data_IF_379138433801
#
_entry.id   IF_379138433801
#
_cell.length_a   1.000
_cell.length_b   1.000
_cell.length_c   1.000
_cell.angle_alpha   90.00
_cell.angle_beta   90.00
_cell.angle_gamma   90.00
#
_symmetry.space_group_name_H-M   'P 1'
#
loop_
_entity.id
_entity.type
_entity.pdbx_description
1 polymer ?
#
# COMPACT_ATOMS: atom_id res chain seq x y z
N UNK A 1 -7.42 26.11 7.92
CA UNK A 1 -7.98 24.58 6.97
C UNK A 1 -7.18 23.85 6.57
N UNK A 2 -5.67 23.75 7.56
CA UNK A 2 -4.43 22.68 6.81
C UNK A 2 -4.48 22.31 8.37
N UNK A 3 -4.61 22.62 9.39
CA UNK A 3 -4.55 21.85 10.79
C UNK A 3 -5.11 20.50 10.33
N UNK A 4 -6.08 19.91 10.20
CA UNK A 4 -6.83 18.57 9.78
C UNK A 4 -5.89 17.54 9.18
N UNK A 5 -5.35 18.00 8.26
CA UNK A 5 -4.59 17.20 6.91
C UNK A 5 -3.00 16.67 7.66
N UNK A 6 -2.43 17.64 8.54
CA UNK A 6 -1.12 17.72 9.08
C UNK A 6 -1.44 16.61 10.56
N UNK A 7 -2.63 17.07 11.46
CA UNK A 7 -3.33 15.83 12.14
C UNK A 7 -3.52 14.79 11.80
N UNK A 8 -4.37 14.66 10.72
CA UNK A 8 -4.04 13.03 9.86
C UNK A 8 -2.64 12.39 9.66
N UNK A 9 -2.18 13.22 8.94
CA UNK A 9 -0.32 12.60 8.72
C UNK A 9 0.54 12.41 9.90
N UNK A 10 0.09 13.33 10.49
CA UNK A 10 0.89 12.76 12.44
C UNK A 10 0.33 11.66 13.14
N UNK A 11 -0.86 11.44 12.92
CA UNK A 11 -1.83 10.16 13.01
C UNK A 11 -0.86 9.13 12.60
N UNK A 12 -1.11 9.40 11.47
CA UNK A 12 -0.72 7.79 10.57
C UNK A 12 0.93 7.05 10.81
N UNK A 13 1.61 8.68 11.21
CA UNK A 13 2.72 8.13 11.05
C UNK A 13 2.91 7.63 13.07
N UNK A 14 2.75 8.54 13.42
CA UNK A 14 2.76 7.51 15.23
C UNK A 14 1.96 6.46 15.32
N UNK A 15 0.57 6.53 14.58
CA UNK A 15 0.07 5.20 14.52
C UNK A 15 0.94 3.95 14.23
N UNK A 16 1.37 3.76 13.22
CA UNK A 16 2.15 3.20 12.51
C UNK A 16 3.49 2.55 13.35
N UNK A 17 3.67 3.67 13.83
CA UNK A 17 5.18 3.87 14.71
C UNK A 17 4.86 2.90 16.01
N UNK A 18 3.86 3.37 16.51
CA UNK A 18 3.02 2.38 18.17
C UNK A 18 2.79 1.12 17.54
N UNK A 19 2.07 0.78 16.58
CA UNK A 19 1.73 -0.41 15.75
C UNK A 19 2.59 -1.27 15.76
N UNK A 20 3.71 -1.13 15.13
CA UNK A 20 5.51 -1.42 15.01
C UNK A 20 5.74 -2.21 16.27
N UNK A 21 5.59 -1.16 16.91
CA UNK A 21 6.20 -1.45 18.64
C UNK A 21 5.44 -2.26 19.50
N UNK A 22 4.62 -2.13 19.11
CA UNK A 22 3.55 -3.65 19.94
C UNK A 22 3.66 -4.83 19.09
N UNK A 23 3.94 -4.75 17.87
CA UNK A 23 3.85 -6.11 17.21
C UNK A 23 5.35 -6.77 17.13
N UNK A 24 6.32 -6.18 17.58
CA UNK A 24 7.49 -6.64 17.96
C UNK A 24 7.89 -6.97 16.77
N UNK A 25 7.53 -6.65 16.06
CA UNK A 25 8.02 -6.48 14.12
C UNK A 25 9.05 -5.56 13.85
N UNK A 26 10.65 -5.35 14.52
CA UNK A 26 11.34 -4.34 14.10
C UNK A 26 11.62 -5.47 12.67
N UNK A 27 11.42 -4.92 11.57
CA UNK A 27 11.60 -5.62 10.22
C UNK A 27 13.23 -5.47 9.75
N UNK A 28 14.70 -5.45 10.58
CA UNK A 28 15.66 -5.31 10.73
C UNK A 28 16.09 -6.73 10.23
N UNK A 29 15.51 -7.02 9.62
CA UNK A 29 16.20 -8.48 9.15
C UNK A 29 15.33 -9.58 8.36
N UNK A 30 14.85 -9.39 7.02
CA UNK A 30 14.65 -11.37 6.58
C UNK A 30 15.30 -11.45 5.85
N UNK A 31 15.95 -12.47 5.77
CA UNK A 31 16.95 -13.29 4.84
C UNK A 31 16.53 -13.48 2.74
N UNK A 32 15.29 -12.60 3.10
CA UNK A 32 14.62 -13.14 1.65
C UNK A 32 14.49 -11.73 1.38
N UNK A 33 14.57 -10.46 2.05
CA UNK A 33 13.97 -9.31 1.53
C UNK A 33 14.14 -8.98 0.43
N UNK A 34 12.79 -8.15 -0.29
CA UNK A 34 13.50 -7.05 -1.52
C UNK A 34 13.97 -6.25 -1.04
N UNK A 35 15.01 -6.33 -2.10
CA UNK A 35 16.11 -4.95 -1.89
C UNK A 35 15.15 -3.26 -1.65
N UNK A 36 16.50 -2.74 -0.51
CA UNK A 36 16.25 -1.73 -0.32
C UNK A 36 15.68 -0.63 -1.52
N UNK A 37 16.03 -0.38 -2.47
CA UNK A 37 15.90 -0.27 -3.46
C UNK A 37 14.31 0.04 -4.33
N UNK A 38 14.11 -1.75 -4.18
CA UNK A 38 12.68 -1.93 -5.04
C UNK A 38 11.75 -1.78 -3.81
N UNK A 39 11.89 -2.24 -2.36
CA UNK A 39 10.71 -1.20 -1.48
C UNK A 39 10.52 0.14 -1.95
N UNK A 40 11.78 0.91 -1.70
CA UNK A 40 11.80 2.36 -1.86
C UNK A 40 10.96 3.02 -3.72
N UNK A 41 11.63 2.32 -4.79
CA UNK A 41 10.72 2.50 -5.89
C UNK A 41 9.42 2.12 -5.92
N UNK A 42 9.29 0.60 -5.11
CA UNK A 42 7.44 0.47 -5.00
C UNK A 42 6.56 1.99 -4.13
N UNK A 43 7.26 1.82 -3.34
CA UNK A 43 6.86 3.34 -2.55
C UNK A 43 6.52 4.88 -3.47
N UNK A 44 7.55 4.75 -4.06
CA UNK A 44 7.69 6.25 -5.45
C UNK A 44 6.41 5.58 -6.47
N UNK A 45 6.69 4.31 -6.77
CA UNK A 45 5.38 4.21 -8.21
C UNK A 45 3.83 4.24 -7.40
N UNK A 46 3.56 4.29 -6.04
CA UNK A 46 2.64 4.10 -5.63
C UNK A 46 2.27 5.31 -5.14
N UNK A 47 3.12 6.42 -4.87
CA UNK A 47 3.30 7.47 -4.34
C UNK A 47 2.85 8.36 -5.98
N UNK A 48 3.15 8.28 -7.21
CA UNK A 48 2.62 8.62 -8.67
C UNK A 48 1.53 8.26 -8.97
N UNK A 49 1.03 7.06 -8.79
CA UNK A 49 -0.29 6.99 -9.06
C UNK A 49 -1.21 7.35 -8.10
N UNK A 50 -1.22 7.66 -6.85
CA UNK A 50 -2.00 8.13 -5.58
C UNK A 50 -2.17 9.83 -6.78
N UNK A 51 -1.03 10.42 -7.26
CA UNK A 51 -0.98 12.00 -7.96
C UNK A 51 -2.00 11.64 -9.02
N UNK A 52 -1.54 10.64 -10.08
CA UNK A 52 -2.90 10.28 -11.12
C UNK A 52 -3.89 10.42 -10.63
N UNK A 53 -4.40 9.70 -9.67
CA UNK A 53 -5.76 9.26 -9.26
C UNK A 53 -6.51 10.76 -8.60
N UNK A 54 -6.40 11.63 -8.31
CA UNK A 54 -6.37 13.13 -8.00
C UNK A 54 -6.49 12.89 -6.55
N UNK A 55 -5.97 12.04 -5.57
CA UNK A 55 -5.85 11.94 -3.97
C UNK A 55 -5.39 10.95 -3.72
N UNK A 56 -5.31 11.25 -2.22
CA UNK A 56 -5.06 9.78 -1.43
C UNK A 56 -5.73 8.99 -0.89
N UNK A 57 -5.75 7.35 -0.92
CA UNK A 57 -6.66 6.34 -0.59
C UNK A 57 -7.78 6.85 0.87
N UNK A 58 -7.44 7.78 1.68
CA UNK A 58 -8.03 8.39 3.08
C UNK A 58 -9.28 9.54 2.03
N UNK A 59 -8.60 9.98 1.11
CA UNK A 59 -9.39 10.97 0.86
C UNK A 59 -10.89 10.49 -0.48
N UNK A 60 -10.18 9.64 -1.49
CA UNK A 60 -10.89 8.97 -2.11
C UNK A 60 -11.72 7.55 -1.34
N UNK A 61 -11.35 6.73 -0.43
CA UNK A 61 -12.05 5.96 0.33
C UNK A 61 -12.58 6.31 1.49
N UNK A 62 -12.03 7.11 2.42
CA UNK A 62 -12.78 6.95 3.89
C UNK A 62 -13.29 7.97 4.08
N UNK A 63 -13.60 9.48 3.21
CA UNK A 63 -14.78 10.38 2.75
C UNK A 63 -15.40 10.05 1.68
N UNK A 64 -14.81 9.85 0.66
CA UNK A 64 -15.81 9.71 -0.92
C UNK A 64 -16.38 9.24 -1.57
N UNK A 65 -16.45 7.37 0.03
CA UNK A 65 -17.30 6.73 -0.32
C UNK A 65 -18.89 7.07 0.21
N UNK A 66 -19.13 7.81 1.31
CA UNK A 66 -19.70 8.60 1.84
C UNK A 66 -21.15 8.94 0.73
N UNK A 67 -20.70 9.87 -0.36
CA UNK A 67 -20.92 10.57 -1.55
C UNK A 67 -21.88 9.73 -2.71
N UNK A 68 -21.61 8.15 -2.60
CA UNK A 68 -22.02 7.34 -3.42
C UNK A 68 -21.88 7.86 -5.25
N UNK A 69 -20.65 8.42 -5.13
CA UNK A 69 -19.81 8.54 -6.64
C UNK A 69 -19.47 7.40 -7.20
N UNK A 70 -19.88 7.08 -8.29
CA UNK A 70 -19.36 6.10 -9.34
C UNK A 70 -17.77 5.89 -9.08
N UNK A 71 -17.32 7.58 -8.89
CA UNK A 71 -15.70 7.85 -9.09
C UNK A 71 -15.11 6.88 -7.60
N UNK A 72 -15.20 6.72 -6.75
CA UNK A 72 -14.99 6.48 -5.33
C UNK A 72 -14.49 4.92 -5.81
N UNK A 73 -15.67 4.55 -6.45
CA UNK A 73 -15.74 3.08 -6.13
C UNK A 73 -14.61 2.11 -7.04
N UNK A 74 -14.58 2.98 -9.12
CA UNK A 74 -13.60 2.81 -9.46
C UNK A 74 -12.21 2.96 -8.90
N UNK A 75 -11.85 4.00 -8.61
CA UNK A 75 -9.94 4.17 -8.25
C UNK A 75 -10.11 3.12 -6.88
N UNK A 76 -11.15 2.52 -6.19
CA UNK A 76 -10.70 1.18 -5.06
C UNK A 76 -10.63 0.04 -5.46
N UNK A 77 -11.81 -0.58 -6.61
CA UNK A 77 -11.66 -1.54 -7.38
C UNK A 77 -10.23 -1.25 -8.10
N UNK A 78 -9.90 -0.27 -8.75
CA UNK A 78 -8.40 -0.47 -9.53
C UNK A 78 -7.17 -0.18 -8.31
N UNK A 79 -7.03 0.20 -7.14
CA UNK A 79 -5.80 -0.37 -6.07
C UNK A 79 -5.76 -1.54 -6.04
N UNK A 80 -7.34 -2.53 -5.79
CA UNK A 80 -7.23 -3.47 -5.41
C UNK A 80 -6.84 -4.54 -6.65
N UNK A 81 -7.16 -4.08 -7.44
CA UNK A 81 -7.46 -5.05 -8.66
C UNK A 81 -5.73 -5.07 -9.29
N UNK A 82 -5.02 -3.80 -9.22
CA UNK A 82 -3.62 -3.39 -9.50
C UNK A 82 -2.52 -4.63 -8.62
N UNK A 83 -3.20 -4.34 -6.54
CA UNK A 83 -2.50 -5.05 -6.36
C UNK A 83 -2.28 -6.87 -6.46
N UNK A 84 -3.67 -6.91 -6.45
CA UNK A 84 -3.85 -8.33 -6.74
C UNK A 84 -3.06 -8.83 -7.76
N UNK A 85 -3.69 -8.12 -8.60
CA UNK A 85 -2.61 -8.97 -10.03
C UNK A 85 -0.87 -8.64 -10.06
N UNK A 86 -0.78 -7.42 -9.23
CA UNK A 86 0.85 -7.73 -9.15
C UNK A 86 1.79 -9.15 -7.87
N UNK A 87 0.54 -9.00 -7.00
CA UNK A 87 0.88 -10.05 -5.96
C UNK A 87 0.81 -11.60 -6.76
N UNK A 88 -0.66 -11.72 -7.46
CA UNK A 88 -0.26 -12.85 -8.59
C UNK A 88 0.64 -12.96 -9.50
N UNK A 89 1.37 -12.25 -9.98
CA UNK A 89 2.27 -12.10 -11.05
C UNK A 89 3.69 -12.38 -10.39
N UNK A 90 3.83 -11.82 -9.09
CA UNK A 90 5.06 -12.25 -8.51
C UNK A 90 4.73 -13.67 -7.62
N UNK A 91 3.35 -14.33 -7.46
CA UNK A 91 3.43 -15.88 -7.16
C UNK A 91 3.34 -16.30 -8.47
N UNK A 92 3.30 -16.27 -9.60
CA UNK A 92 3.69 -17.26 -10.90
C UNK A 92 5.09 -17.15 -11.00
N UNK A 93 5.57 -16.28 -10.89
CA UNK A 93 6.69 -16.43 -10.89
C UNK A 93 7.81 -16.85 -9.77
N UNK A 94 7.77 -17.23 -8.67
CA UNK A 94 8.07 -18.08 -8.10
C UNK A 94 7.30 -19.62 -7.51
N UNK A 95 6.83 -19.51 -8.57
CA UNK A 95 6.29 -20.92 -8.61
C UNK A 95 7.11 -21.91 -9.19
N UNK A 96 8.62 -21.81 -9.54
CA UNK A 96 9.62 -22.94 -9.68
C UNK A 96 10.11 -23.45 -8.74
N UNK A 97 9.42 -22.60 -6.93
CA UNK A 97 10.49 -23.83 -5.80
C UNK A 97 9.11 -24.91 -5.42
N UNK A 98 8.04 -25.27 -6.20
CA UNK A 98 7.17 -25.85 -6.09
C UNK A 98 7.21 -27.35 -6.46
N UNK A 99 7.57 -27.19 -7.51
CA UNK A 99 7.84 -28.37 -8.97
C UNK A 99 9.32 -28.79 -8.80
N UNK A 100 9.58 -28.64 -8.32
CA UNK A 100 11.54 -28.99 -8.13
C UNK A 100 11.59 -30.02 -7.23
N UNK A 101 10.52 -29.93 -5.96
CA UNK A 101 10.69 -30.93 -4.67
C UNK A 101 9.35 -32.01 -5.29
N UNK A 102 8.94 -32.50 -5.85
CA UNK A 102 8.09 -33.68 -6.35
C UNK A 102 8.81 -34.06 -7.26
#
# INVERSE_FOLDING_TARGET
KNHVSILFALGAIVGSALSSSLSKTIPLGSENGTNILSSILGGFILLLGARCAGGCTSGQGISGTTHLLVGSFITTASIFGGGIIFGFSTLLSNNEWLFQNL
#
